data_IF_286245851981
#
_entry.id   IF_286245851981
#
_cell.length_a   1.000
_cell.length_b   1.000
_cell.length_c   1.000
_cell.angle_alpha   90.00
_cell.angle_beta   90.00
_cell.angle_gamma   90.00
#
_symmetry.space_group_name_H-M   'P 1'
#
loop_
_entity.id
_entity.type
_entity.pdbx_description
1 polymer ?
#
# COMPACT_ATOMS: atom_id res chain seq x y z
N UNK A 1 -12.43 -22.07 -9.19
CA UNK A 1 -12.20 -21.00 -8.24
C UNK A 1 -12.08 -19.58 -8.85
N UNK A 2 -12.39 -18.58 -9.07
CA UNK A 2 -12.12 -17.22 -9.49
C UNK A 2 -11.39 -16.88 -9.16
N UNK A 3 -10.56 -16.26 -9.92
CA UNK A 3 -9.07 -15.17 -9.09
C UNK A 3 -9.39 -13.86 -8.60
N UNK A 4 -9.02 -13.94 -6.96
CA UNK A 4 -9.30 -12.60 -6.68
C UNK A 4 -8.93 -11.20 -7.24
N UNK A 5 -8.15 -11.49 -8.46
CA UNK A 5 -7.80 -10.15 -9.58
C UNK A 5 -9.25 -10.18 -10.52
N UNK A 6 -10.14 -10.80 -10.85
CA UNK A 6 -11.02 -10.94 -11.47
C UNK A 6 -12.45 -10.82 -10.45
N UNK A 7 -12.26 -10.74 -9.27
CA UNK A 7 -13.35 -10.42 -8.61
C UNK A 7 -13.07 -8.95 -8.32
N UNK A 8 -12.15 -8.87 -8.29
CA UNK A 8 -11.58 -7.32 -7.38
C UNK A 8 -12.32 -6.51 -8.93
N UNK A 9 -11.78 -6.98 -10.07
CA UNK A 9 -12.04 -6.10 -11.68
C UNK A 9 -13.90 -6.14 -11.89
N UNK A 10 -14.48 -7.39 -11.50
CA UNK A 10 -16.10 -7.00 -11.63
C UNK A 10 -16.20 -5.75 -10.37
N UNK A 11 -16.41 -6.20 -8.99
CA UNK A 11 -16.52 -5.14 -8.46
C UNK A 11 -16.42 -3.49 -8.72
N UNK A 12 -15.24 -3.49 -9.32
CA UNK A 12 -15.20 -1.95 -10.12
C UNK A 12 -15.14 -2.24 -11.30
N UNK A 13 -15.88 -2.79 -12.05
CA UNK A 13 -16.87 -2.30 -13.24
C UNK A 13 -18.11 -2.23 -12.65
N UNK A 14 -18.94 -3.01 -11.69
CA UNK A 14 -19.48 -2.53 -11.07
C UNK A 14 -20.05 -1.10 -10.23
N UNK A 15 -18.90 -0.64 -9.97
CA UNK A 15 -19.18 0.89 -9.38
C UNK A 15 -19.27 1.74 -10.76
N UNK A 16 -18.47 1.41 -11.60
CA UNK A 16 -18.13 1.97 -12.76
C UNK A 16 -16.75 2.73 -13.08
N UNK A 17 -15.60 1.80 -13.29
CA UNK A 17 -14.46 1.91 -13.49
C UNK A 17 -13.65 3.74 -13.71
N UNK A 18 -14.43 3.80 -15.02
CA UNK A 18 -14.04 5.23 -15.48
C UNK A 18 -14.44 6.67 -14.17
N UNK A 19 -15.40 6.18 -13.51
CA UNK A 19 -16.13 7.08 -12.72
C UNK A 19 -14.62 7.48 -11.20
N UNK A 20 -14.61 6.28 -10.94
CA UNK A 20 -13.35 6.12 -9.75
C UNK A 20 -12.17 6.34 -10.54
N UNK A 21 -11.48 6.23 -11.79
CA UNK A 21 -10.50 6.89 -12.29
C UNK A 21 -10.41 8.18 -12.88
N UNK A 22 -11.38 8.71 -13.16
CA UNK A 22 -11.18 10.42 -13.41
C UNK A 22 -11.75 11.39 -12.04
N UNK A 23 -12.51 10.23 -10.52
CA UNK A 23 -12.65 11.00 -9.37
C UNK A 23 -11.59 11.14 -9.07
N UNK A 24 -10.84 9.72 -8.76
CA UNK A 24 -9.11 10.10 -7.82
C UNK A 24 -8.30 11.16 -8.40
N UNK A 25 -8.24 10.62 -9.82
CA UNK A 25 -7.29 11.89 -10.61
C UNK A 25 -7.66 13.19 -10.19
N UNK A 26 -8.87 13.70 -10.04
CA UNK A 26 -8.63 14.89 -9.57
C UNK A 26 -9.16 15.21 -7.78
N UNK A 27 -9.35 14.28 -7.44
CA UNK A 27 -9.01 14.49 -5.97
C UNK A 27 -8.77 12.97 -4.87
N UNK A 28 -7.74 12.73 -4.36
CA UNK A 28 -7.07 11.81 -3.80
C UNK A 28 -7.49 11.19 -2.68
N UNK A 29 -7.94 12.34 -2.18
CA UNK A 29 -9.00 11.73 -1.23
C UNK A 29 -9.99 10.98 -1.17
N UNK A 30 -10.89 11.23 -2.58
CA UNK A 30 -11.99 10.05 -2.33
C UNK A 30 -11.70 8.97 -2.90
N UNK A 31 -10.31 8.36 -3.04
CA UNK A 31 -9.86 7.20 -2.79
C UNK A 31 -10.17 5.60 -1.41
N UNK A 32 -9.87 6.90 -0.67
CA UNK A 32 -10.58 6.47 1.07
C UNK A 32 -12.60 5.62 0.72
N UNK A 33 -12.77 6.12 -0.13
CA UNK A 33 -13.97 5.82 -0.05
C UNK A 33 -14.38 4.72 -1.20
N UNK A 34 -13.47 4.88 -1.91
CA UNK A 34 -13.96 3.40 -2.84
C UNK A 34 -12.74 2.40 -3.05
N UNK A 35 -11.74 2.67 -2.04
CA UNK A 35 -11.31 1.63 -1.44
C UNK A 35 -11.86 0.64 -0.19
N UNK A 36 -12.88 1.57 0.82
CA UNK A 36 -13.46 1.19 1.14
C UNK A 36 -14.53 0.52 0.96
N UNK A 37 -15.51 0.73 0.03
CA UNK A 37 -16.67 0.50 -0.68
C UNK A 37 -15.97 -0.85 -1.36
N UNK A 38 -14.90 -1.35 -1.82
CA UNK A 38 -14.40 -2.34 -2.54
C UNK A 38 -14.12 -3.39 -1.60
N UNK A 39 -13.84 -2.81 -0.58
CA UNK A 39 -13.22 -3.89 0.80
C UNK A 39 -14.68 -4.62 0.68
N UNK A 40 -15.39 -3.46 1.08
CA UNK A 40 -17.05 -4.27 2.15
C UNK A 40 -18.10 -5.05 0.98
N UNK A 41 -17.64 -4.70 -0.51
CA UNK A 41 -18.09 -5.62 -1.40
C UNK A 41 -17.58 -6.92 -1.48
N UNK A 42 -15.94 -6.99 -1.36
CA UNK A 42 -15.45 -8.08 -1.64
C UNK A 42 -15.83 -9.44 -0.32
N UNK A 43 -15.51 -8.20 0.96
CA UNK A 43 -16.03 -8.90 2.21
C UNK A 43 -17.47 -9.81 1.86
N UNK A 44 -18.54 -9.16 1.18
CA UNK A 44 -19.63 -10.16 0.90
C UNK A 44 -19.34 -11.42 0.19
N UNK A 45 -18.58 -11.37 -0.86
CA UNK A 45 -18.09 -12.05 -1.79
C UNK A 45 -17.54 -13.39 -1.38
N UNK A 46 -16.42 -13.17 -1.20
CA UNK A 46 -15.28 -13.94 -0.23
C UNK A 46 -15.28 -14.49 1.18
N UNK A 47 -14.74 -15.60 1.43
CA UNK A 47 -14.05 -15.99 2.84
C UNK A 47 -13.01 -15.11 3.11
N UNK A 48 -12.59 -14.67 4.52
CA UNK A 48 -12.05 -13.26 4.35
C UNK A 48 -10.56 -14.28 5.33
N UNK A 49 -9.98 -14.94 4.36
CA UNK A 49 -8.42 -15.44 4.77
C UNK A 49 -7.49 -14.25 4.60
N UNK A 50 -5.94 -14.43 5.65
CA UNK A 50 -5.51 -13.52 5.32
C UNK A 50 -4.82 -13.29 4.03
N UNK A 51 -4.85 -14.87 3.31
CA UNK A 51 -4.37 -14.95 1.74
C UNK A 51 -5.17 -14.11 0.64
N UNK A 52 -6.48 -13.94 0.95
CA UNK A 52 -7.44 -13.72 0.19
C UNK A 52 -7.45 -11.86 0.47
N UNK A 53 -7.40 -11.72 1.99
CA UNK A 53 -7.71 -10.36 1.61
C UNK A 53 -6.12 -9.69 1.68
N UNK A 54 -4.57 -10.02 1.66
CA UNK A 54 -3.67 -9.64 1.28
C UNK A 54 -3.57 -9.50 -0.65
N UNK A 55 -4.14 -10.68 -0.87
CA UNK A 55 -4.21 -10.54 -2.59
C UNK A 55 -5.49 -9.85 -2.61
N UNK A 56 -6.07 -9.31 -2.38
CA UNK A 56 -7.01 -7.92 -2.64
C UNK A 56 -5.70 -6.52 -2.36
N UNK A 57 -5.62 -6.28 -1.40
CA UNK A 57 -4.68 -5.28 -1.00
C UNK A 57 -3.74 -5.09 -2.09
N UNK A 58 -2.99 -6.31 -2.08
CA UNK A 58 -2.09 -6.57 -3.33
C UNK A 58 -2.40 -5.58 -4.93
N UNK A 59 -3.72 -6.27 -5.19
CA UNK A 59 -4.30 -6.01 -6.79
C UNK A 59 -4.87 -4.29 -6.73
N UNK A 60 -5.56 -4.23 -5.30
CA UNK A 60 -6.21 -2.86 -5.42
C UNK A 60 -4.74 -1.46 -5.04
N UNK A 61 -4.15 -1.99 -4.61
CA UNK A 61 -3.07 -1.06 -4.17
C UNK A 61 -2.34 -0.76 -5.69
N UNK A 62 -2.20 -1.80 -6.70
CA UNK A 62 -1.43 -1.69 -7.83
C UNK A 62 -2.80 -0.92 -8.96
N UNK A 63 -4.04 -1.04 -8.83
CA UNK A 63 -5.28 -0.49 -9.24
C UNK A 63 -5.09 1.68 -9.40
N UNK A 64 -4.84 1.22 -7.68
CA UNK A 64 -5.06 2.95 -7.64
C UNK A 64 -3.82 3.41 -7.61
N UNK A 65 -2.38 2.85 -7.36
CA UNK A 65 -1.30 3.49 -8.36
C UNK A 65 -1.55 3.86 -9.68
N UNK A 66 -1.49 3.21 -10.66
CA UNK A 66 -1.75 2.86 -11.93
C UNK A 66 -3.07 4.35 -12.06
N UNK A 67 -3.98 4.29 -11.57
CA UNK A 67 -5.18 5.22 -11.67
C UNK A 67 -4.31 6.55 -11.47
N UNK A 68 -3.81 6.97 -10.14
CA UNK A 68 -2.89 8.05 -10.28
C UNK A 68 -1.90 8.51 -10.92
N UNK A 69 -1.46 7.66 -11.95
CA UNK A 69 -0.07 7.67 -12.53
C UNK A 69 1.53 7.84 -11.19
N UNK A 70 0.75 6.84 -10.22
CA UNK A 70 2.42 7.42 -9.31
C UNK A 70 3.54 6.34 -9.35
N UNK A 71 4.50 7.31 -9.52
CA UNK A 71 6.20 5.92 -9.47
C UNK A 71 6.12 4.77 -8.75
N UNK A 72 6.07 3.62 -9.08
CA UNK A 72 6.27 2.67 -8.43
C UNK A 72 6.98 1.60 -9.36
N UNK A 73 8.02 0.34 -8.17
CA UNK A 73 8.25 -0.66 -8.77
C UNK A 73 7.68 -2.01 -7.61
N UNK A 74 7.13 -2.65 -8.76
CA UNK A 74 6.54 -3.97 -8.11
C UNK A 74 7.69 -5.38 -8.18
N UNK A 75 7.32 -6.33 -7.26
CA UNK A 75 7.95 -7.34 -7.18
C UNK A 75 9.13 -7.64 -7.28
N UNK A 76 9.83 -6.88 -6.80
CA UNK A 76 11.83 -6.96 -6.99
C UNK A 76 12.45 -7.49 -6.12
N UNK A 77 13.85 -8.27 -6.21
CA UNK A 77 14.42 -8.75 -5.27
C UNK A 77 15.46 -8.09 -4.71
N UNK A 78 16.08 -7.63 -4.05
CA UNK A 78 17.36 -6.61 -3.23
C UNK A 78 17.93 -7.59 -1.97
N UNK A 79 19.05 -7.74 -2.52
CA UNK A 79 19.74 -8.71 -1.70
C UNK A 79 18.92 -9.81 -0.59
N UNK A 80 18.47 -10.84 -1.54
CA UNK A 80 17.79 -11.80 -0.66
C UNK A 80 16.45 -11.53 -0.87
N UNK A 81 16.02 -10.22 -0.68
CA UNK A 81 14.62 -9.67 0.13
C UNK A 81 13.77 -9.66 -0.91
N UNK A 82 12.74 -10.55 -1.26
CA UNK A 82 11.73 -10.05 -2.01
C UNK A 82 10.96 -8.63 -1.53
N UNK A 83 10.72 -7.73 -2.08
CA UNK A 83 9.93 -6.74 -2.05
C UNK A 83 8.70 -6.61 -3.05
N UNK A 84 7.32 -6.18 -2.00
CA UNK A 84 6.37 -6.29 -2.93
C UNK A 84 6.20 -4.96 -3.64
N UNK A 85 6.66 -3.49 -3.42
CA UNK A 85 6.33 -2.08 -4.00
C UNK A 85 7.66 -1.52 -2.99
N UNK A 86 7.98 -0.77 -3.99
CA UNK A 86 8.77 0.14 -3.93
C UNK A 86 8.41 1.95 -4.15
N UNK A 87 8.47 2.89 -4.03
CA UNK A 87 7.98 3.93 -4.25
C UNK A 87 8.82 4.88 -3.74
N UNK A 88 9.68 5.48 -4.80
CA UNK A 88 9.06 5.93 -6.37
C UNK A 88 9.98 4.66 -7.07
N UNK A 89 11.03 4.49 -6.75
CA UNK A 89 11.88 3.94 -7.67
C UNK A 89 13.48 3.02 -7.09
N UNK A 90 13.47 2.13 -7.47
CA UNK A 90 14.82 1.44 -6.97
C UNK A 90 16.12 2.47 -6.95
N UNK A 91 16.00 3.15 -7.85
CA UNK A 91 17.71 4.41 -7.48
C UNK A 91 17.33 5.02 -6.28
N UNK A 92 16.26 5.58 -6.09
CA UNK A 92 15.76 6.71 -5.16
C UNK A 92 15.93 5.45 -3.33
N UNK A 93 15.38 4.64 -3.64
CA UNK A 93 15.65 3.95 -2.52
C UNK A 93 17.01 3.68 -2.07
N UNK A 94 18.21 3.10 -3.02
CA UNK A 94 19.26 2.87 -2.95
C UNK A 94 20.03 4.11 -2.23
N UNK A 95 19.67 5.16 -3.26
CA UNK A 95 20.72 6.13 -3.14
C UNK A 95 20.00 7.76 -1.61
N UNK A 96 19.02 7.44 -2.01
CA UNK A 96 18.25 8.29 -0.84
C UNK A 96 16.87 7.53 -0.26
N UNK A 97 17.50 6.84 0.53
CA UNK A 97 16.18 5.76 1.19
C UNK A 97 15.31 6.68 1.96
N UNK A 98 15.45 7.83 2.53
CA UNK A 98 14.52 8.92 3.25
C UNK A 98 13.53 8.97 2.34
N UNK A 99 13.66 9.14 0.82
CA UNK A 99 12.91 9.68 -0.08
C UNK A 99 12.45 8.72 -0.50
N UNK A 100 12.24 7.11 0.05
CA UNK A 100 11.93 6.22 -0.60
C UNK A 100 10.60 5.22 0.14
N UNK A 101 9.63 4.68 -0.22
CA UNK A 101 8.81 3.69 0.97
C UNK A 101 8.93 2.36 0.54
N UNK A 102 9.39 1.73 1.06
CA UNK A 102 8.96 -0.15 1.18
C UNK A 102 7.78 -0.63 1.01
N UNK A 103 6.77 -1.19 0.40
CA UNK A 103 5.12 -1.65 1.08
C UNK A 103 5.41 -3.03 0.92
N UNK A 104 5.29 -4.00 2.00
CA UNK A 104 5.44 -5.48 2.37
C UNK A 104 3.60 -5.55 2.42
N UNK A 105 3.03 -6.87 1.52
CA UNK A 105 1.51 -6.97 1.74
C UNK A 105 2.03 -8.46 2.08
N UNK A 106 1.54 -8.98 3.98
CA UNK A 106 1.14 -10.00 3.90
C UNK A 106 0.31 -10.69 4.08
N UNK A 107 0.29 -11.78 3.53
CA UNK A 107 -0.70 -12.77 3.17
C UNK A 107 -0.69 -13.99 4.12
N UNK A 108 -0.35 -14.05 5.86
CA UNK A 108 -0.78 -15.00 6.81
C UNK A 108 -0.54 -13.94 8.07
N UNK A 109 -1.42 -14.69 8.89
CA UNK A 109 -1.52 -14.21 10.08
C UNK A 109 -0.19 -14.16 11.68
N UNK A 110 0.92 -14.73 10.50
CA UNK A 110 2.46 -14.07 11.45
C UNK A 110 3.05 -12.97 11.70
N UNK A 111 2.32 -12.08 10.05
CA UNK A 111 2.84 -10.71 9.41
C UNK A 111 4.33 -10.87 9.29
N UNK A 112 5.34 -10.08 9.35
CA UNK A 112 6.47 -9.88 9.02
C UNK A 112 7.71 -10.68 10.12
N UNK A 113 8.24 -11.48 10.38
CA UNK A 113 9.11 -11.90 10.41
C UNK A 113 10.31 -11.42 11.25
N UNK A 114 10.87 -11.63 12.42
CA UNK A 114 11.90 -11.10 13.31
C UNK A 114 13.31 -10.23 12.04
N UNK A 115 13.56 -11.89 11.05
CA UNK A 115 14.14 -11.78 10.16
C UNK A 115 14.30 -10.78 8.61
N UNK A 116 12.81 -11.24 8.46
CA UNK A 116 12.29 -10.08 7.82
C UNK A 116 12.24 -9.18 7.81
N UNK A 117 12.53 -8.25 8.97
CA UNK A 117 12.06 -7.25 9.51
C UNK A 117 13.50 -6.55 9.71
N UNK A 118 14.72 -7.27 9.86
CA UNK A 118 16.45 -6.73 10.22
C UNK A 118 16.58 -6.85 8.75
N UNK A 119 16.07 -7.82 7.35
CA UNK A 119 16.61 -7.71 6.19
C UNK A 119 16.41 -6.11 5.50
N UNK A 120 14.72 -5.95 5.63
CA UNK A 120 14.02 -4.57 5.03
C UNK A 120 14.73 -3.79 5.91
N UNK A 121 15.14 -3.55 7.01
CA UNK A 121 15.48 -2.49 7.87
C UNK A 121 17.04 -2.20 7.24
N UNK A 122 17.98 -2.99 6.87
CA UNK A 122 19.51 -2.50 6.05
C UNK A 122 19.07 -2.29 4.88
N UNK A 123 17.43 -2.66 3.89
CA UNK A 123 17.51 -1.62 3.16
C UNK A 123 17.09 -0.35 3.06
N UNK A 124 15.93 0.04 4.06
CA UNK A 124 15.47 0.84 4.73
C UNK A 124 16.15 1.21 5.94
N UNK A 125 16.69 2.15 6.13
CA UNK A 125 16.81 2.42 7.45
C UNK A 125 15.65 3.42 8.09
N UNK A 126 15.05 3.59 7.44
CA UNK A 126 14.02 4.71 8.15
C UNK A 126 12.41 3.93 8.50
N UNK A 127 12.25 3.20 9.44
CA UNK A 127 11.31 2.26 10.14
C UNK A 127 9.91 3.36 9.31
N UNK A 128 10.07 4.67 9.44
CA UNK A 128 8.56 4.88 9.57
C UNK A 128 8.51 5.04 7.63
N UNK A 129 9.32 5.01 7.09
CA UNK A 129 9.11 4.34 5.42
C UNK A 129 8.91 2.83 5.20
N UNK A 130 9.03 2.15 5.99
CA UNK A 130 8.26 0.88 5.98
C UNK A 130 6.85 0.54 6.97
N UNK A 131 7.03 0.39 5.41
CA UNK A 131 5.22 -0.06 5.03
C UNK A 131 4.07 -1.50 5.28
N UNK A 132 3.82 -1.74 6.38
CA UNK A 132 3.44 -2.95 6.24
C UNK A 132 1.89 -3.15 5.90
N UNK A 133 1.04 -4.31 5.01
CA UNK A 133 0.09 -3.72 4.84
C UNK A 133 -0.39 -5.71 5.19
N UNK A 134 -1.67 -5.58 6.21
CA UNK A 134 -1.98 -6.65 6.99
C UNK A 134 -3.82 -6.47 6.96
N UNK A 135 -4.51 -8.22 7.46
CA UNK A 135 -6.04 -7.88 7.52
C UNK A 135 -6.07 -7.27 9.04
N UNK A 136 -5.11 -7.78 10.05
CA UNK A 136 -5.48 -7.68 11.59
C UNK A 136 -4.05 -6.61 11.80
N UNK A 137 -4.48 -5.69 12.70
CA UNK A 137 -2.62 -5.19 13.26
C UNK A 137 -2.09 -6.49 13.65
N UNK A 138 -1.10 -5.87 13.40
CA UNK A 138 0.43 -6.53 14.03
C UNK A 138 1.11 -5.45 14.45
N UNK A 139 1.87 -5.95 15.57
CA UNK A 139 2.84 -5.52 16.34
C UNK A 139 4.40 -5.38 15.66
N UNK A 140 4.92 -4.48 15.31
CA UNK A 140 6.27 -4.43 14.74
C UNK A 140 7.07 -2.60 14.97
N UNK A 141 8.10 -2.86 14.13
CA UNK A 141 9.46 -1.69 14.05
C UNK A 141 8.85 -1.48 12.32
N UNK A 142 7.63 -0.54 12.54
CA UNK A 142 7.42 -0.26 10.88
C UNK A 142 5.50 0.64 11.02
N UNK A 143 5.17 0.75 9.95
CA UNK A 143 3.96 1.65 9.79
C UNK A 143 2.99 0.54 10.03
N UNK A 144 1.78 0.36 9.86
CA UNK A 144 0.97 -0.76 10.02
C UNK A 144 -0.29 -0.16 9.23
N UNK A 145 -0.80 -0.83 7.70
CA UNK A 145 -1.93 -0.55 7.14
C UNK A 145 -2.65 -1.88 7.22
N UNK A 146 -3.94 -1.76 8.13
CA UNK A 146 -4.80 -2.85 8.36
C UNK A 146 -6.32 -2.58 7.43
N UNK A 147 -6.70 -3.70 6.55
CA UNK A 147 -7.67 -3.84 5.56
C UNK A 147 -9.12 -4.00 6.59
N UNK A 148 -9.00 -4.71 7.83
CA UNK A 148 -10.08 -4.54 8.34
C UNK A 148 -10.22 -3.00 9.66
N UNK A 149 -10.69 -2.34 9.31
CA UNK A 149 -11.18 -1.42 10.40
C UNK A 149 -11.73 -1.90 11.55
N UNK A 150 -10.82 -1.87 12.72
CA UNK A 150 -11.79 -1.80 14.04
C UNK A 150 -11.90 -0.74 14.02
N UNK A 151 -13.32 -0.36 15.34
CA UNK A 151 -13.16 1.03 15.92
C UNK A 151 -12.51 1.75 16.64
N UNK A 152 -10.81 0.76 16.50
CA UNK A 152 -9.73 1.97 16.65
C UNK A 152 -9.57 2.74 15.99
N UNK A 153 -8.98 3.90 16.72
CA UNK A 153 -8.17 5.27 16.32
C UNK A 153 -7.53 5.05 15.86
N UNK A 154 -6.63 5.72 14.37
CA UNK A 154 -5.26 5.59 14.10
C UNK A 154 -4.73 6.46 14.59
N UNK A 155 -3.35 5.52 14.66
CA UNK A 155 -2.47 6.00 15.27
C UNK A 155 -1.05 6.23 14.24
N UNK A 156 0.10 6.98 14.73
CA UNK A 156 1.45 7.19 13.90
C UNK A 156 1.75 5.72 13.61
N UNK A 157 1.22 4.66 13.78
CA UNK A 157 2.09 3.59 13.52
C UNK A 157 1.37 2.72 12.65
N UNK A 158 -0.35 2.70 13.26
CA UNK A 158 -1.38 1.88 12.64
C UNK A 158 -1.97 2.90 12.32
N UNK A 159 -2.52 2.71 10.99
CA UNK A 159 -3.54 3.14 9.70
C UNK A 159 -4.48 2.30 9.30
N UNK A 160 -5.56 3.13 8.54
CA UNK A 160 -6.42 1.93 7.70
C UNK A 160 -5.85 1.64 6.36
N UNK A 161 -5.61 0.89 5.63
CA UNK A 161 -5.69 0.82 4.40
C UNK A 161 -6.13 1.31 3.48
N UNK A 162 -7.14 2.08 4.01
CA UNK A 162 -8.34 2.62 2.92
C UNK A 162 -7.23 4.42 2.72
N UNK A 163 -6.32 4.65 3.43
CA UNK A 163 -5.79 6.02 3.94
C UNK A 163 -4.38 5.71 2.39
N UNK A 164 -4.24 5.06 2.52
CA UNK A 164 -2.46 4.14 1.87
C UNK A 164 -2.29 4.84 0.62
N UNK A 165 -3.17 5.00 -0.19
CA UNK A 165 -3.18 6.29 -1.16
C UNK A 165 -2.69 7.86 -1.40
N UNK A 166 -3.45 8.20 0.18
CA UNK A 166 -3.19 9.72 0.21
C UNK A 166 -1.96 9.58 0.80
N UNK A 167 -1.86 9.36 1.19
CA UNK A 167 -0.26 8.53 2.41
C UNK A 167 0.88 8.48 1.35
N UNK A 168 0.67 8.09 0.04
CA UNK A 168 1.78 8.17 -0.59
C UNK A 168 2.32 9.13 -1.20
N UNK A 169 0.84 9.66 -1.91
CA UNK A 169 0.86 11.30 -2.46
C UNK A 169 1.18 12.04 -1.37
N UNK A 170 0.80 12.27 -0.65
CA UNK A 170 1.53 13.07 0.50
C UNK A 170 3.19 12.82 0.59
N UNK A 171 3.22 11.79 0.67
CA UNK A 171 4.85 11.42 1.06
C UNK A 171 5.52 11.83 -0.80
N UNK A 172 5.03 11.49 -1.65
CA UNK A 172 5.31 12.26 -2.92
C UNK A 172 5.76 13.32 -2.89
N UNK A 173 4.89 14.15 -2.51
CA UNK A 173 4.87 15.74 -2.24
C UNK A 173 5.61 15.87 -2.08
N UNK A 174 5.71 15.87 -0.49
CA UNK A 174 6.42 16.21 0.66
C UNK A 174 8.28 16.18 -0.02
N UNK A 175 8.92 14.68 -0.74
CA UNK A 175 9.85 14.49 -1.06
C UNK A 175 10.51 15.42 -2.44
N UNK A 176 9.26 15.73 -3.41
CA UNK A 176 9.56 16.56 -4.27
C UNK A 176 9.54 18.11 -4.12
N UNK A 177 8.84 18.67 -3.39
CA UNK A 177 8.79 19.96 -3.15
C UNK A 177 10.52 19.82 -2.48
N UNK A 178 11.32 19.03 -1.74
CA UNK A 178 12.56 19.20 -1.34
C UNK A 178 13.64 19.25 -2.31
N UNK A 179 13.29 17.88 -3.47
CA UNK A 179 14.14 18.26 -4.23
C UNK A 179 14.41 19.80 -5.21
N UNK A 180 13.39 20.47 -5.09
CA UNK A 180 13.58 22.33 -6.19
C UNK A 180 13.63 22.87 -5.11
N UNK A 181 13.96 23.27 -3.80
CA UNK A 181 14.73 24.05 -3.03
C UNK A 181 16.41 24.19 -3.05
N UNK A 182 17.10 22.99 -3.69
CA UNK A 182 18.62 22.99 -3.44
C UNK A 182 18.97 23.99 -4.93
N UNK A 183 17.63 24.48 -5.73
CA UNK A 183 18.52 25.20 -7.23
C UNK A 183 17.79 26.43 -7.51
N UNK A 184 18.05 27.41 -6.26
CA UNK A 184 17.83 28.70 -6.28
C UNK A 184 19.46 29.50 -5.12
#
# INVERSE_FOLDING_TARGET
MESIGNILYSIINEIGKEKIQTTITLNVTVSREYIQMIIDRFNGLVNLTDENVGSLCEALLHFMLTTRTLPSVRKVTIEKMNLDVVIPNLHTLKDFPEKAIIIQIVKDSQGITEDQQRNITIIQPNVNNIWVVTKEPVSGNYVNYTAECGNEKSTSQRRNFHDILVDIDAFLEKTNDRSFRFFH
#
